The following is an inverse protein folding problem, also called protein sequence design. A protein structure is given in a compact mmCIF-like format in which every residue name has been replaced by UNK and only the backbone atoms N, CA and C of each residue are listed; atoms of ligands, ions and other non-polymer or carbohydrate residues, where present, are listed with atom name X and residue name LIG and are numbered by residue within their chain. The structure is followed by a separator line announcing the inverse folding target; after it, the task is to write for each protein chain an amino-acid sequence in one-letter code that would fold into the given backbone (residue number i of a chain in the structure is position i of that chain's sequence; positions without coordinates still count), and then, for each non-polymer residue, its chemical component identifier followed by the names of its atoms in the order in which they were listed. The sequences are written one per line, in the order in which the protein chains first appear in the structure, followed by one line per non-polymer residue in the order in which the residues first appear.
data_IF_446719449143
#
_entry.id   IF_446719449143
#
_cell.length_a   1.000
_cell.length_b   1.000
_cell.length_c   1.000
_cell.angle_alpha   90.00
_cell.angle_beta   90.00
_cell.angle_gamma   90.00
#
_symmetry.space_group_name_H-M   'P 1'
#
loop_
_entity.id
_entity.type
_entity.pdbx_description
1 polymer ?
#
# COMPACT_ATOMS: atom_id res chain seq x y z
N UNK A 1 -12.28 4.42 -5.20
CA UNK A 1 -11.83 5.50 -5.31
C UNK A 1 -10.80 4.53 -7.09
N UNK A 2 -11.21 4.98 -7.73
CA UNK A 2 -10.44 3.54 -8.83
C UNK A 2 -9.05 4.67 -9.41
N UNK A 3 -8.35 3.44 -9.38
CA UNK A 3 -7.12 3.61 -9.50
C UNK A 3 -7.00 4.13 -10.66
N UNK A 4 -6.43 5.63 -10.92
CA UNK A 4 -6.50 5.96 -12.73
C UNK A 4 -5.29 5.28 -13.20
N UNK A 5 -5.37 4.50 -13.99
CA UNK A 5 -4.50 3.57 -14.48
C UNK A 5 -4.30 4.76 -15.53
N UNK A 6 -2.56 4.56 -15.94
CA UNK A 6 -2.00 5.80 -16.68
C UNK A 6 -2.68 5.32 -18.27
N UNK A 7 -3.00 6.51 -18.94
CA UNK A 7 -3.49 6.71 -20.40
C UNK A 7 -2.25 6.16 -21.75
N UNK A 8 -1.19 5.67 -21.23
CA UNK A 8 0.33 5.90 -21.94
C UNK A 8 0.59 4.14 -21.74
N UNK A 9 -0.12 3.02 -20.97
CA UNK A 9 0.05 1.65 -21.48
C UNK A 9 -0.25 1.09 -22.81
N UNK A 10 0.96 0.51 -23.37
CA UNK A 10 1.15 -0.31 -24.49
C UNK A 10 0.59 -1.37 -23.97
N UNK A 11 -1.16 -1.68 -23.93
CA UNK A 11 -1.79 -2.84 -23.42
C UNK A 11 -1.76 -3.75 -24.23
N UNK A 12 -1.06 -4.08 -25.18
CA UNK A 12 -0.32 -5.25 -26.17
C UNK A 12 0.47 -6.23 -25.41
N UNK A 13 1.51 -5.86 -24.32
CA UNK A 13 2.23 -6.25 -23.07
C UNK A 13 1.56 -6.79 -22.26
N UNK A 14 0.18 -6.43 -21.96
CA UNK A 14 -0.35 -7.44 -20.96
C UNK A 14 -0.99 -8.73 -20.67
N UNK A 15 -0.67 -9.43 -22.03
CA UNK A 15 -0.71 -11.05 -22.21
C UNK A 15 -0.35 -11.78 -20.86
N UNK A 16 -0.16 -11.73 -20.03
CA UNK A 16 -0.13 -12.92 -19.47
C UNK A 16 -1.06 -14.23 -19.39
N UNK A 17 -0.09 -15.10 -19.79
CA UNK A 17 -0.53 -16.95 -19.63
C UNK A 17 -0.73 -17.06 -18.44
N UNK A 18 -2.06 -18.32 -18.25
CA UNK A 18 -2.20 -18.92 -16.74
C UNK A 18 -0.52 -18.87 -16.52
N UNK A 19 -0.93 -18.75 -14.62
CA UNK A 19 0.40 -19.26 -13.80
C UNK A 19 1.66 -18.36 -14.41
N UNK A 20 1.28 -17.21 -14.79
CA UNK A 20 2.36 -16.51 -15.32
C UNK A 20 3.22 -15.73 -14.10
N UNK A 21 4.83 -16.27 -13.75
CA UNK A 21 5.35 -15.49 -12.87
C UNK A 21 5.96 -13.88 -13.10
N UNK A 22 5.34 -12.56 -12.97
CA UNK A 22 6.36 -11.64 -12.98
C UNK A 22 7.41 -10.87 -12.07
N UNK A 23 8.37 -11.49 -12.33
CA UNK A 23 9.60 -11.13 -11.23
C UNK A 23 9.66 -9.53 -10.22
N UNK A 24 9.28 -8.87 -10.97
CA UNK A 24 8.81 -6.78 -10.69
C UNK A 24 7.39 -7.27 -9.97
N UNK A 25 6.65 -7.77 -9.82
CA UNK A 25 4.99 -7.93 -9.41
C UNK A 25 5.95 -8.46 -7.93
N UNK A 26 6.44 -9.38 -8.09
CA UNK A 26 6.71 -10.78 -6.70
C UNK A 26 7.66 -9.95 -6.58
N UNK A 27 8.55 -9.33 -6.58
CA UNK A 27 9.28 -8.96 -5.57
C UNK A 27 8.60 -7.46 -4.90
N UNK A 28 7.68 -6.81 -5.41
CA UNK A 28 7.09 -5.96 -4.61
C UNK A 28 6.54 -6.28 -3.83
N UNK A 29 5.29 -7.68 -4.21
CA UNK A 29 4.64 -8.43 -2.89
C UNK A 29 5.57 -8.13 -2.01
N UNK A 30 6.97 -9.24 -1.92
CA UNK A 30 7.66 -9.41 -1.03
C UNK A 30 8.29 -8.21 -0.12
N UNK A 31 8.53 -7.23 -0.76
CA UNK A 31 9.47 -5.71 0.00
C UNK A 31 7.43 -4.85 0.79
N UNK A 32 6.54 -5.03 -0.09
CA UNK A 32 5.78 -4.30 1.01
C UNK A 32 5.18 -5.62 1.86
N UNK A 33 5.42 -6.49 2.05
CA UNK A 33 5.15 -7.17 3.27
C UNK A 33 6.39 -7.22 4.39
N UNK A 34 7.31 -7.25 3.87
CA UNK A 34 8.89 -7.09 4.76
C UNK A 34 8.75 -6.12 6.13
N UNK A 35 9.40 -6.72 6.96
CA UNK A 35 9.84 -5.53 8.03
C UNK A 35 10.15 -4.43 8.05
N UNK A 36 11.21 -4.71 6.86
CA UNK A 36 12.19 -3.25 6.23
C UNK A 36 11.16 -2.23 5.68
N UNK A 37 9.99 -2.63 5.22
CA UNK A 37 9.02 -1.52 4.58
C UNK A 37 7.85 -0.65 5.60
N UNK A 38 7.39 -1.58 6.23
CA UNK A 38 6.99 -1.27 7.47
C UNK A 38 7.48 -0.41 8.52
N UNK A 39 9.22 -0.55 9.06
CA UNK A 39 10.04 -0.04 9.18
C UNK A 39 9.70 1.86 8.84
N UNK A 40 10.03 1.50 7.44
CA UNK A 40 9.82 2.77 6.65
C UNK A 40 8.34 3.37 7.06
N UNK A 41 7.55 2.98 6.86
CA UNK A 41 6.44 3.15 7.32
C UNK A 41 6.14 4.28 8.85
N UNK A 42 6.62 3.09 10.02
CA UNK A 42 7.16 3.74 11.39
C UNK A 42 7.79 5.07 11.62
N UNK A 43 9.14 4.96 10.47
CA UNK A 43 9.77 6.20 10.91
C UNK A 43 9.24 7.35 9.87
N UNK A 44 8.81 7.34 8.53
CA UNK A 44 7.68 7.82 7.89
C UNK A 44 6.48 8.98 8.88
N UNK A 45 5.89 8.07 9.66
CA UNK A 45 4.60 8.53 10.67
C UNK A 45 5.33 8.96 11.62
N UNK A 46 6.86 8.41 12.65
CA UNK A 46 7.47 9.89 13.51
C UNK A 46 7.95 10.98 13.06
N UNK A 47 8.10 10.97 11.68
CA UNK A 47 8.76 13.04 11.25
C UNK A 47 7.24 13.23 11.32
N UNK A 48 6.72 12.33 10.52
CA UNK A 48 4.82 13.71 10.91
C UNK A 48 4.48 14.10 11.70
N UNK A 49 4.93 12.90 12.91
CA UNK A 49 4.31 13.41 14.10
C UNK A 49 5.21 14.47 15.02
N UNK A 50 6.45 14.01 14.51
CA UNK A 50 7.00 15.09 15.83
C UNK A 50 7.08 16.50 15.22
N UNK A 51 6.60 16.28 13.80
CA UNK A 51 7.09 17.92 13.35
C UNK A 51 5.31 18.34 13.41
N UNK A 52 4.55 18.02 13.36
CA UNK A 52 2.89 18.15 13.87
C UNK A 52 3.58 18.86 15.54
N UNK A 53 3.95 17.85 16.26
CA UNK A 53 4.09 18.15 17.59
C UNK A 53 4.67 19.18 17.86
N UNK A 54 6.27 19.80 17.45
CA UNK A 54 6.97 20.76 17.05
C UNK A 54 6.27 22.40 16.91
N UNK A 55 5.33 22.24 15.89
CA UNK A 55 4.56 22.99 15.34
C UNK A 55 3.17 23.55 16.41
N UNK A 56 2.61 22.57 17.08
CA UNK A 56 1.89 23.40 17.97
C UNK A 56 2.68 23.93 19.69
N UNK A 57 3.76 23.34 19.78
CA UNK A 57 4.65 24.03 20.87
C UNK A 57 4.70 25.07 20.28
N UNK A 58 5.44 25.16 18.88
CA UNK A 58 5.61 26.56 18.64
C UNK A 58 4.50 27.77 18.76
N UNK A 59 3.45 27.55 18.29
CA UNK A 59 2.46 28.15 17.77
C UNK A 59 1.73 28.40 19.40
N UNK A 60 2.02 27.37 20.63
CA UNK A 60 1.80 27.91 22.23
C UNK A 60 2.94 28.92 22.81
N UNK A 61 4.09 29.09 21.59
CA UNK A 61 5.28 30.03 22.66
C UNK A 61 4.20 31.64 22.33
N UNK A 62 3.44 31.93 21.42
CA UNK A 62 2.74 32.95 20.73
C UNK A 62 1.52 33.18 20.66
N UNK A 63 1.04 33.07 21.37
CA UNK A 63 -0.88 33.28 21.59
C UNK A 63 -0.78 34.77 22.10
N UNK A 64 -1.76 34.82 21.12
CA UNK A 64 -2.49 36.67 21.12
C UNK A 64 -3.07 36.81 22.50
N UNK A 65 -3.40 37.49 22.90
CA UNK A 65 -4.47 37.73 24.28
C UNK A 65 -5.71 37.78 23.71
N UNK A 66 -6.56 37.53 23.13
CA UNK A 66 -7.47 36.92 22.72
C UNK A 66 -7.70 35.58 22.41
N UNK A 67 -6.72 34.53 22.63
CA UNK A 67 -7.12 33.24 21.97
C UNK A 67 -7.79 32.24 22.24
N UNK A 68 -7.94 32.68 23.86
CA UNK A 68 -8.93 31.94 24.34
C UNK A 68 -10.73 32.12 24.17
N UNK A 69 -10.92 32.94 23.57
CA UNK A 69 -11.79 33.40 23.04
C UNK A 69 -12.44 33.19 21.62
N UNK A 70 -11.27 32.82 20.85
CA UNK A 70 -11.44 32.09 19.52
C UNK A 70 -12.58 30.66 19.31
N UNK A 71 -13.22 30.72 18.53
CA UNK A 71 -13.33 29.53 18.12
C UNK A 71 -12.80 28.04 18.05
N UNK A 72 -13.78 26.86 18.13
CA UNK A 72 -12.35 25.87 18.15
C UNK A 72 -12.03 25.35 17.56
N UNK A 73 -11.94 25.61 16.29
CA UNK A 73 -11.00 25.17 15.16
C UNK A 73 -9.44 26.28 15.23
N UNK A 74 -9.93 27.47 15.48
CA UNK A 74 -8.66 28.06 15.96
C UNK A 74 -7.79 28.40 17.31
N UNK A 75 -8.45 27.23 18.02
CA UNK A 75 -7.28 26.75 19.10
C UNK A 75 -6.84 24.93 18.57
N UNK A 76 -5.63 25.38 18.16
CA UNK A 76 -4.99 23.88 17.90
C UNK A 76 -4.46 23.04 19.11
N UNK A 77 -4.44 23.90 20.51
CA UNK A 77 -4.01 23.27 21.35
C UNK A 77 -5.26 22.06 22.05
N UNK A 78 -6.41 22.57 21.82
CA UNK A 78 -7.31 21.94 21.98
C UNK A 78 -7.93 20.76 21.23
N UNK A 79 -8.10 21.53 20.04
CA UNK A 79 -8.49 20.32 18.64
C UNK A 79 -7.45 19.40 18.70
N UNK A 80 -6.20 20.12 18.03
CA UNK A 80 -4.92 18.99 17.73
C UNK A 80 -4.34 18.51 19.18
N UNK A 81 -4.02 19.04 19.95
CA UNK A 81 -3.81 19.05 21.30
C UNK A 81 -4.42 17.58 22.04
N UNK A 82 -5.39 17.47 21.82
CA UNK A 82 -6.34 17.04 22.63
C UNK A 82 -7.28 16.27 22.36
N UNK A 83 -6.97 15.92 20.69
CA UNK A 83 -7.74 15.15 19.98
C UNK A 83 -6.74 14.45 18.52
N UNK A 84 -6.51 15.49 18.27
CA UNK A 84 -5.52 15.21 16.87
C UNK A 84 -4.28 14.09 17.09
N UNK A 85 -3.35 14.68 17.41
CA UNK A 85 -1.74 14.55 18.42
C UNK A 85 -2.10 13.37 18.93
N UNK A 86 -3.20 13.02 20.49
CA UNK A 86 -3.23 11.57 20.57
C UNK A 86 -3.73 10.43 19.93
N UNK A 87 -4.50 10.56 18.69
CA UNK A 87 -5.07 9.74 17.83
C UNK A 87 -3.64 9.44 17.15
N UNK A 88 -2.72 10.48 16.49
CA UNK A 88 -1.73 10.04 15.77
C UNK A 88 -0.78 9.28 16.59
N UNK A 89 -0.25 9.71 17.93
CA UNK A 89 0.12 8.83 19.10
C UNK A 89 -0.04 7.42 18.78
N UNK A 90 -1.08 7.20 19.19
CA UNK A 90 -1.79 5.70 19.32
C UNK A 90 -1.37 4.79 18.08
N UNK A 91 -1.67 5.54 17.22
CA UNK A 91 -0.88 5.19 15.74
C UNK A 91 0.55 5.05 15.47
N UNK A 92 1.28 5.68 15.65
CA UNK A 92 2.88 5.26 16.06
C UNK A 92 3.13 4.30 17.23
N UNK A 93 2.49 4.20 17.86
CA UNK A 93 2.54 2.92 18.86
C UNK A 93 1.95 1.67 18.24
N UNK A 94 1.16 1.75 17.59
CA UNK A 94 0.54 0.78 17.19
C UNK A 94 1.44 0.41 15.77
N UNK A 95 2.12 0.93 15.14
CA UNK A 95 3.34 0.50 14.07
C UNK A 95 4.58 0.66 14.77
N UNK A 96 5.12 0.87 16.41
CA UNK A 96 5.94 0.62 16.75
C UNK A 96 5.96 -1.37 16.91
N UNK A 97 4.74 -1.23 17.27
CA UNK A 97 4.09 -2.64 17.64
C UNK A 97 4.03 -3.67 16.87
N UNK A 98 3.88 -3.80 15.56
CA UNK A 98 3.58 -4.46 14.58
C UNK A 98 4.57 -4.09 13.59
N UNK A 99 5.68 -3.07 13.60
CA UNK A 99 7.30 -3.27 13.26
C UNK A 99 7.77 -4.72 14.38
N UNK A 100 7.52 -4.91 15.37
CA UNK A 100 7.86 -5.94 16.13
C UNK A 100 7.59 -7.06 16.08
N UNK A 101 6.13 -7.44 15.62
CA UNK A 101 5.57 -8.33 15.46
C UNK A 101 6.15 -8.85 14.08
N UNK A 102 6.26 -8.05 13.14
CA UNK A 102 6.82 -9.00 11.44
C UNK A 102 8.19 -9.04 11.92
N UNK A 103 9.05 -7.95 12.94
CA UNK A 103 10.38 -8.72 12.91
C UNK A 103 10.56 -9.75 12.94
N UNK A 104 9.54 -10.54 14.18
CA UNK A 104 9.92 -11.97 14.50
C UNK A 104 9.00 -12.65 13.67
N UNK A 105 8.47 -12.63 12.61
CA UNK A 105 7.90 -13.26 11.76
C UNK A 105 6.36 -13.43 11.92
N UNK A 106 5.92 -12.44 12.56
CA UNK A 106 4.23 -12.45 13.07
C UNK A 106 3.55 -11.25 12.02
N UNK A 107 3.06 -11.86 10.82
CA UNK A 107 2.40 -11.28 9.72
C UNK A 107 1.24 -10.29 10.32
N UNK A 108 0.55 -10.82 11.67
CA UNK A 108 -0.66 -9.56 12.09
C UNK A 108 0.23 -8.33 12.28
N UNK A 109 1.56 -8.13 12.26
CA UNK A 109 2.01 -6.74 12.23
C UNK A 109 1.81 -5.36 10.76
N UNK A 110 1.61 -6.35 9.89
CA UNK A 110 1.11 -5.53 8.78
C UNK A 110 -0.48 -5.28 9.35
N UNK A 111 -1.14 -5.63 10.09
CA UNK A 111 -2.49 -4.78 10.66
C UNK A 111 -2.55 -3.68 11.20
N UNK A 112 -0.87 -3.15 11.40
CA UNK A 112 -0.99 -1.43 12.27
C UNK A 112 -1.16 -0.33 11.13
N UNK A 113 -0.72 -0.66 9.71
CA UNK A 113 -0.58 0.05 8.43
C UNK A 113 -2.15 0.63 8.66
N UNK A 114 -3.10 0.01 9.08
CA UNK A 114 -4.50 0.62 8.81
C UNK A 114 -4.99 1.40 9.72
N UNK A 115 -3.68 1.94 11.18
CA UNK A 115 -4.04 2.78 11.79
C UNK A 115 -4.46 4.13 11.12
N UNK A 116 -2.92 4.21 10.41
CA UNK A 116 -2.37 5.33 9.61
C UNK A 116 -3.44 6.19 8.61
N UNK A 117 -4.15 4.47 7.78
CA UNK A 117 -5.55 4.79 6.97
C UNK A 117 -6.57 5.75 7.88
N UNK A 118 -6.92 5.21 8.91
CA UNK A 118 -8.27 5.70 9.72
C UNK A 118 -7.97 6.71 10.60
N UNK A 119 -6.68 7.22 10.83
CA UNK A 119 -6.50 8.50 11.42
C UNK A 119 -6.23 9.74 10.21
N UNK A 120 -5.72 9.38 9.29
CA UNK A 120 -5.96 10.15 8.21
C UNK A 120 -7.27 10.76 8.15
N UNK A 121 -8.22 9.91 7.65
CA UNK A 121 -9.67 10.26 7.52
C UNK A 121 -10.36 10.84 8.75
N UNK A 122 -10.08 10.84 9.55
CA UNK A 122 -10.46 11.54 11.00
C UNK A 122 -9.76 12.39 10.98
N UNK A 123 -8.85 12.87 10.77
CA UNK A 123 -7.66 14.13 10.90
C UNK A 123 -8.48 15.28 9.54
N UNK A 124 -9.56 14.30 8.63
CA UNK A 124 -9.86 15.40 8.02
C UNK A 124 -10.68 16.39 8.53
N UNK A 125 -11.27 16.30 9.16
CA UNK A 125 -12.61 16.74 10.18
C UNK A 125 -11.80 18.27 11.05
N UNK A 126 -10.36 18.41 11.27
CA UNK A 126 -10.05 19.26 11.58
C UNK A 126 -8.99 19.99 10.64
N UNK A 127 -8.82 21.26 10.43
CA UNK A 127 -8.01 22.12 10.01
C UNK A 127 -6.97 22.06 10.32
N UNK A 128 -5.61 22.26 9.41
CA UNK A 128 -4.38 22.14 9.73
C UNK A 128 -3.79 23.84 9.54
N UNK A 129 -4.83 24.92 9.09
CA UNK A 129 -4.05 26.33 8.92
C UNK A 129 -3.31 26.65 10.05
N UNK A 130 -3.66 26.79 11.11
CA UNK A 130 -2.60 27.16 12.83
C UNK A 130 -1.44 26.76 12.02
N UNK A 131 -0.85 25.96 11.19
CA UNK A 131 0.39 25.64 11.38
C UNK A 131 1.19 26.49 10.32
N UNK A 132 0.83 27.69 9.84
CA UNK A 132 0.96 28.58 8.72
C UNK A 132 1.19 27.87 7.39
N UNK A 133 1.19 28.63 6.24
CA UNK A 133 0.94 27.95 4.67
C UNK A 133 2.09 27.13 4.62
N UNK A 134 3.35 27.06 4.36
CA UNK A 134 4.53 26.56 4.89
C UNK A 134 4.34 25.15 5.57
N UNK A 135 3.92 25.22 6.78
CA UNK A 135 4.02 24.51 7.96
C UNK A 135 3.10 23.34 7.72
N UNK A 136 1.83 23.71 6.93
CA UNK A 136 0.73 22.74 5.97
C UNK A 136 1.44 22.40 5.16
N UNK A 137 1.44 22.67 3.97
CA UNK A 137 2.62 21.87 2.81
C UNK A 137 3.31 20.82 3.09
N UNK A 138 4.52 21.32 4.64
CA UNK A 138 5.27 20.32 4.78
C UNK A 138 4.99 18.71 5.85
N UNK A 139 3.53 19.44 6.44
CA UNK A 139 2.47 18.37 7.06
C UNK A 139 1.95 17.55 6.25
N UNK A 140 1.44 18.12 5.15
CA UNK A 140 0.58 17.63 4.04
C UNK A 140 1.62 16.10 3.28
N UNK A 141 2.56 16.82 3.20
CA UNK A 141 3.82 16.00 2.18
C UNK A 141 4.60 14.87 2.89
N UNK A 142 4.42 14.94 4.34
CA UNK A 142 4.86 14.47 5.27
C UNK A 142 3.97 12.73 5.45
N UNK A 143 2.26 13.72 5.51
CA UNK A 143 1.25 12.95 5.72
C UNK A 143 1.46 11.50 4.27
N UNK A 144 1.49 12.82 3.20
CA UNK A 144 1.27 12.00 2.17
C UNK A 144 2.08 10.40 1.90
N UNK A 145 2.96 10.93 2.26
CA UNK A 145 4.72 9.74 2.11
C UNK A 145 4.42 8.57 3.22
N UNK A 146 3.38 8.90 3.97
CA UNK A 146 3.05 7.86 4.74
C UNK A 146 2.21 6.90 4.96
N UNK A 147 1.01 7.69 4.00
CA UNK A 147 0.07 7.44 3.54
C UNK A 147 0.20 6.58 2.58
N UNK A 148 1.01 6.34 1.35
CA UNK A 148 1.20 5.92 0.57
C UNK A 148 2.43 4.47 0.66
N UNK A 149 2.87 4.59 1.47
CA UNK A 149 3.47 3.40 2.34
C UNK A 149 2.46 2.94 3.11
N UNK A 150 1.25 3.38 4.30
CA UNK A 150 0.47 2.53 4.53
C UNK A 150 -0.37 1.98 3.33
N UNK A 151 -1.04 2.46 2.27
CA UNK A 151 -1.87 2.10 1.19
C UNK A 151 -1.14 0.85 0.27
N UNK A 152 0.73 0.51 0.32
CA UNK A 152 1.09 -0.83 -0.56
C UNK A 152 1.13 -1.85 0.31
N UNK A 153 1.40 -1.49 1.54
CA UNK A 153 0.88 -3.01 3.03
C UNK A 153 -0.48 -3.36 2.89
N UNK A 154 -1.57 -1.94 2.53
CA UNK A 154 -2.98 -2.30 3.36
C UNK A 154 -3.16 -3.23 2.09
N UNK A 155 -3.19 -2.98 0.65
CA UNK A 155 -3.19 -3.49 -0.77
C UNK A 155 -3.17 -4.79 -1.09
N UNK A 156 -1.66 -5.14 -0.58
CA UNK A 156 -0.89 -6.12 -0.13
C UNK A 156 -1.61 -7.16 0.81
N UNK A 157 -1.90 -6.69 1.85
CA UNK A 157 -2.18 -7.99 2.64
C UNK A 157 -3.90 -8.09 2.73
N UNK A 158 -4.96 -6.87 1.75
CA UNK A 158 -6.08 -7.81 1.37
C UNK A 158 -6.13 -8.61 0.30
N UNK A 159 -5.23 -8.80 -0.74
CA UNK A 159 -4.83 -9.32 -1.83
C UNK A 159 -5.62 -8.43 -3.23
N UNK A 160 -6.29 -6.96 -2.95
CA UNK A 160 -6.54 -6.22 -3.59
C UNK A 160 -5.50 -5.59 -4.79
N UNK A 161 -4.46 -6.49 -5.26
CA UNK A 161 -3.85 -6.26 -6.89
C UNK A 161 -4.77 -6.70 -7.95
N UNK A 162 -4.55 -5.63 -9.01
CA UNK A 162 -5.30 -5.94 -10.01
C UNK A 162 -3.98 -5.94 -11.14
N UNK A 163 -4.15 -6.95 -12.41
CA UNK A 163 -3.30 -7.24 -13.09
C UNK A 163 -2.62 -5.64 -13.80
N UNK A 164 -1.21 -5.75 -14.16
CA UNK A 164 -0.97 -4.58 -14.68
C UNK A 164 -0.08 -3.40 -13.55
N UNK A 165 -1.15 -3.46 -12.48
CA UNK A 165 -0.44 -2.18 -11.62
C UNK A 165 0.80 -2.23 -10.84
N UNK A 166 1.26 -3.64 -10.61
CA UNK A 166 2.71 -3.21 -10.08
C UNK A 166 3.75 -3.81 -11.45
N UNK A 167 3.09 -3.97 -12.49
CA UNK A 167 4.21 -4.35 -13.83
C UNK A 167 2.82 -4.45 -14.51
N UNK A 168 3.39 -4.01 -16.31
CA UNK A 168 4.29 -2.65 -16.58
C UNK A 168 3.76 -1.77 -16.22
N UNK A 169 2.46 -1.19 -15.84
CA UNK A 169 1.86 0.22 -15.44
C UNK A 169 2.30 0.90 -14.13
N UNK A 170 3.67 0.12 -13.05
CA UNK A 170 4.16 0.64 -11.72
C UNK A 170 4.64 1.73 -11.97
N UNK A 171 4.01 3.08 -11.33
CA UNK A 171 4.40 4.02 -11.11
C UNK A 171 5.40 4.82 -10.01
N UNK A 172 6.33 5.37 -9.88
CA UNK A 172 6.77 5.90 -8.57
C UNK A 172 5.56 7.09 -8.20
N UNK A 173 5.26 7.97 -8.76
CA UNK A 173 3.99 8.89 -8.19
C UNK A 173 3.16 8.04 -7.34
N UNK A 174 2.53 6.82 -8.01
CA UNK A 174 1.43 6.24 -7.22
C UNK A 174 2.23 5.41 -6.15
N UNK A 175 3.41 4.91 -6.23
CA UNK A 175 3.72 3.35 -5.35
C UNK A 175 5.20 3.67 -4.98
N UNK A 176 5.69 4.89 -4.81
CA UNK A 176 6.92 5.16 -4.37
C UNK A 176 7.64 4.82 -5.40
N UNK A 177 9.22 4.99 -4.94
CA UNK A 177 10.69 4.60 -5.62
C UNK A 177 10.22 2.95 -6.05
N UNK A 178 10.65 2.46 -6.91
CA UNK A 178 10.39 0.68 -7.32
C UNK A 178 11.92 0.41 -6.39
N UNK A 179 12.87 0.73 -6.25
CA UNK A 179 14.13 0.25 -6.04
C UNK A 179 14.40 -0.85 -6.28
N UNK A 180 14.15 -1.14 -7.91
CA UNK A 180 14.44 -2.51 -8.59
C UNK A 180 16.09 -2.68 -8.10
N UNK A 181 16.47 -4.23 -7.89
CA UNK A 181 17.30 -5.05 -7.87
C UNK A 181 18.35 -4.48 -8.99
N UNK A 182 19.58 -4.89 -8.92
CA UNK A 182 20.83 -4.88 -9.95
C UNK A 182 20.02 -6.04 -10.95
N UNK A 183 19.84 -7.22 -10.15
CA UNK A 183 19.12 -8.65 -10.93
C UNK A 183 18.16 -9.04 -10.15
N UNK A 184 17.02 -8.76 -10.94
CA UNK A 184 15.07 -9.72 -10.52
C UNK A 184 15.67 -11.05 -10.12
N UNK A 185 15.33 -11.58 -8.93
CA UNK A 185 14.89 -12.26 -8.07
C UNK A 185 14.59 -13.73 -9.01
N UNK A 186 14.75 -14.99 -9.33
CA UNK A 186 14.33 -15.84 -9.81
C UNK A 186 13.39 -16.59 -8.81
N UNK A 187 12.07 -17.10 -9.54
CA UNK A 187 11.29 -17.35 -8.64
C UNK A 187 10.19 -19.01 -9.67
N UNK A 188 9.94 -19.45 -8.81
CA UNK A 188 9.37 -20.87 -9.10
C UNK A 188 7.82 -21.26 -8.61
N UNK A 189 6.87 -21.62 -9.81
CA UNK A 189 5.58 -21.85 -8.89
C UNK A 189 6.13 -23.34 -8.12
N UNK A 190 5.34 -23.80 -6.80
CA UNK A 190 5.30 -24.79 -6.03
C UNK A 190 4.19 -25.38 -6.21
N UNK A 191 4.14 -26.33 -7.14
CA UNK A 191 2.51 -27.19 -7.77
C UNK A 191 2.48 -28.08 -6.15
N UNK A 192 3.01 -28.01 -5.52
CA UNK A 192 2.72 -28.91 -4.16
C UNK A 192 2.02 -28.32 -3.31
N UNK A 193 1.60 -26.78 -3.26
CA UNK A 193 0.88 -25.57 -2.28
C UNK A 193 0.12 -25.14 -2.98
N UNK A 194 -1.31 -25.12 -3.13
CA UNK A 194 -2.34 -24.76 -3.88
C UNK A 194 -3.09 -24.47 -3.21
N UNK A 195 -4.61 -23.90 -3.36
CA UNK A 195 -5.43 -23.50 -2.84
C UNK A 195 -6.75 -22.72 -3.94
N UNK A 196 -7.75 -23.14 -3.55
CA UNK A 196 -8.71 -23.05 -4.32
C UNK A 196 -9.55 -21.59 -3.85
N UNK A 197 -10.23 -20.68 -5.12
CA UNK A 197 -10.86 -19.85 -4.35
C UNK A 197 -11.81 -20.32 -2.97
N UNK A 198 -12.08 -19.53 -2.02
CA UNK A 198 -13.08 -20.02 -0.92
C UNK A 198 -12.45 -20.88 0.07
N UNK A 199 -10.82 -21.54 -0.19
CA UNK A 199 -10.60 -22.64 0.41
C UNK A 199 -9.65 -21.99 1.55
N UNK A 200 -8.99 -21.99 2.82
CA UNK A 200 -8.10 -21.58 3.27
C UNK A 200 -6.63 -21.85 2.66
N UNK A 201 -5.89 -20.69 2.82
CA UNK A 201 -4.58 -21.13 2.28
C UNK A 201 -3.33 -21.82 3.19
N UNK A 202 -2.79 -22.85 2.60
CA UNK A 202 -2.07 -23.87 3.57
C UNK A 202 -0.79 -23.16 4.09
N UNK A 203 -0.54 -22.24 3.77
CA UNK A 203 0.48 -20.92 3.98
C UNK A 203 0.18 -19.72 4.16
N UNK A 204 0.84 -18.85 4.60
CA UNK A 204 1.17 -17.10 4.62
C UNK A 204 2.32 -17.18 3.13
N UNK A 205 2.21 -16.64 2.67
CA UNK A 205 3.15 -16.23 1.16
C UNK A 205 2.11 -15.54 0.08
N UNK A 206 3.07 -15.11 -0.95
CA UNK A 206 3.09 -14.99 -2.51
C UNK A 206 2.11 -16.01 -3.61
N UNK A 207 1.04 -16.23 -3.66
CA UNK A 207 0.42 -16.95 -4.58
C UNK A 207 -0.09 -16.14 -6.16
N UNK A 208 0.61 -16.99 -7.25
CA UNK A 208 -0.14 -16.75 -8.66
C UNK A 208 -1.32 -17.89 -8.97
N UNK A 209 -2.60 -16.69 -9.22
CA UNK A 209 -3.62 -17.71 -10.03
C UNK A 209 -3.35 -18.60 -11.28
N UNK A 210 -3.92 -19.20 -11.52
CA UNK A 210 -4.31 -20.05 -12.69
C UNK A 210 -4.88 -19.29 -14.02
N UNK A 211 -5.13 -18.30 -13.55
CA UNK A 211 -5.90 -17.02 -14.51
C UNK A 211 -5.34 -16.34 -15.43
N UNK A 212 -5.14 -16.20 -17.10
CA UNK A 212 -4.76 -15.19 -17.59
C UNK A 212 -5.18 -13.45 -17.08
N UNK A 213 -4.54 -12.70 -17.18
CA UNK A 213 -4.14 -11.17 -17.42
C UNK A 213 -4.74 -10.83 -15.65
N UNK A 214 -4.12 -11.67 -14.72
CA UNK A 214 -4.79 -11.71 -13.18
C UNK A 214 -2.81 -11.12 -12.86
N UNK A 215 -3.14 -11.20 -11.26
CA UNK A 215 -1.99 -10.86 -11.07
C UNK A 215 -1.87 -11.39 -9.69
N UNK A 216 -0.54 -11.72 -8.86
CA UNK A 216 -0.19 -12.12 -7.78
C UNK A 216 -0.59 -11.49 -6.85
N UNK A 217 -0.95 -12.20 -5.71
CA UNK A 217 -1.35 -11.96 -4.52
C UNK A 217 -0.69 -12.61 -3.28
N UNK A 218 -0.46 -11.88 -1.90
CA UNK A 218 0.08 -12.18 -0.63
C UNK A 218 -1.22 -12.67 0.34
N UNK A 219 -1.53 -14.10 0.34
CA UNK A 219 -2.21 -14.67 1.26
C UNK A 219 -2.03 -14.92 2.51
N UNK A 220 -2.61 -15.01 3.32
CA UNK A 220 -2.02 -15.33 4.93
C UNK A 220 -3.02 -16.36 5.38
N UNK A 221 -2.29 -17.47 5.49
CA UNK A 221 -2.83 -18.93 6.29
C UNK A 221 -3.65 -18.70 7.09
N UNK A 222 -4.35 -17.64 7.50
CA UNK A 222 -5.34 -17.53 8.61
C UNK A 222 -6.38 -17.06 8.18
N UNK A 223 -6.69 -16.52 6.94
CA UNK A 223 -8.37 -15.76 6.53
C UNK A 223 -8.71 -17.24 6.15
N UNK A 224 -10.09 -16.82 6.15
CA UNK A 224 -10.82 -18.37 6.04
C UNK A 224 -11.03 -18.53 5.15
N UNK A 225 -11.01 -17.49 3.81
CA UNK A 225 -10.98 -18.41 2.41
C UNK A 225 -10.03 -17.88 1.72
N UNK A 226 -9.71 -18.35 0.27
CA UNK A 226 -8.69 -17.58 -0.57
C UNK A 226 -9.61 -16.53 -1.69
N UNK A 227 -9.72 -15.40 -1.80
CA UNK A 227 -10.48 -14.77 -2.75
C UNK A 227 -10.75 -15.27 -3.99
N UNK A 228 -11.47 -14.54 -4.79
CA UNK A 228 -11.45 -15.04 -6.38
C UNK A 228 -10.45 -14.05 -6.84
N UNK A 229 -9.81 -14.14 -8.19
CA UNK A 229 -8.88 -13.54 -8.73
C UNK A 229 -9.45 -12.24 -9.70
N UNK A 230 -9.12 -10.98 -9.43
CA UNK A 230 -9.29 -10.25 -10.28
C UNK A 230 -8.76 -10.09 -11.86
N UNK A 231 -9.39 -10.84 -13.23
CA UNK A 231 -8.98 -10.31 -14.34
C UNK A 231 -9.10 -9.61 -15.27
N UNK A 232 -8.00 -8.64 -15.53
CA UNK A 232 -8.27 -7.46 -16.82
C UNK A 232 -8.94 -7.97 -17.77
N UNK A 233 -9.75 -7.49 -18.51
CA UNK A 233 -10.65 -7.61 -19.59
C UNK A 233 -10.77 -6.86 -20.74
N UNK A 234 -9.93 -5.42 -20.70
CA UNK A 234 -9.42 -4.49 -21.40
C UNK A 234 -9.86 -2.57 -20.74
N UNK A 235 -9.87 -1.90 -22.11
CA UNK A 235 -10.78 -0.44 -21.60
C UNK A 235 -11.50 -0.07 -21.78
N UNK A 236 -12.69 0.73 -21.32
CA UNK A 236 -13.90 1.12 -21.58
C UNK A 236 -13.83 2.70 -21.88
N UNK A 237 -14.36 2.76 -23.12
CA UNK A 237 -14.46 4.11 -23.27
C UNK A 237 -15.45 4.91 -22.60
N UNK A 238 -14.76 6.21 -21.51
CA UNK A 238 -15.99 6.78 -20.93
C UNK A 238 -16.42 8.10 -22.05
N UNK A 239 -17.65 7.87 -22.08
CA UNK A 239 -18.30 9.44 -23.32
C UNK A 239 -19.35 10.56 -21.96
N UNK A 240 -19.51 11.11 -22.46
CA UNK A 240 -20.18 12.45 -21.71
C UNK A 240 -21.32 12.01 -21.99
N UNK A 241 -22.75 12.00 -20.93
CA UNK A 241 -23.79 11.36 -21.46
C UNK A 241 -24.82 12.10 -22.69
N UNK A 242 -25.30 11.05 -23.26
CA UNK A 242 -25.94 11.63 -24.51
C UNK A 242 -25.16 12.44 -25.62
N UNK A 243 -23.46 12.05 -25.14
CA UNK A 243 -23.05 12.83 -26.23
C UNK A 243 -21.28 11.87 -26.86
N UNK A 244 -21.36 11.94 -27.90
CA UNK A 244 -19.99 10.67 -28.44
C UNK A 244 -18.75 11.54 -28.17
N UNK A 245 -18.60 12.27 -27.34
CA UNK A 245 -17.50 13.29 -26.67
C UNK A 245 -16.96 11.80 -25.46
N UNK A 246 -16.05 11.46 -25.91
CA UNK A 246 -15.13 10.63 -24.98
C UNK A 246 -14.46 11.45 -23.66
N UNK A 247 -14.39 11.60 -22.12
CA UNK A 247 -14.11 12.18 -21.36
C UNK A 247 -12.84 11.49 -20.72
N UNK A 248 -12.84 10.02 -21.19
CA UNK A 248 -11.59 8.85 -20.25
C UNK A 248 -11.86 7.87 -20.81
N UNK A 249 -11.59 7.17 -19.98
CA UNK A 249 -11.24 5.50 -20.01
C UNK A 249 -11.42 4.55 -18.88
N UNK A 250 -12.10 4.05 -18.82
CA UNK A 250 -11.69 2.93 -17.51
C UNK A 250 -11.00 1.16 -17.48
N UNK A 251 -10.71 0.66 -16.48
CA UNK A 251 -10.53 -0.39 -17.05
C UNK A 251 -11.37 -1.44 -16.45
N UNK A 252 -11.56 -2.22 -16.81
CA UNK A 252 -12.87 -3.27 -16.98
C UNK A 252 -12.41 -4.65 -16.43
N UNK A 253 -12.92 -4.96 -14.98
CA UNK A 253 -12.24 -6.28 -14.40
C UNK A 253 -13.79 -7.13 -13.89
N UNK A 254 -13.17 -8.57 -14.22
CA UNK A 254 -13.81 -9.33 -13.98
C UNK A 254 -13.77 -10.12 -12.69
N UNK A 255 -14.53 -10.66 -11.60
CA UNK A 255 -13.83 -11.42 -10.69
C UNK A 255 -14.00 -12.67 -11.10
N UNK A 256 -13.14 -13.81 -10.96
CA UNK A 256 -13.61 -15.22 -11.43
C UNK A 256 -12.59 -16.54 -9.97
N UNK A 257 -13.64 -17.58 -9.75
CA UNK A 257 -12.33 -18.55 -9.04
C UNK A 257 -11.57 -18.73 -10.06
N UNK A 258 -10.61 -19.53 -9.29
CA UNK A 258 -8.93 -19.71 -9.26
C UNK A 258 -8.91 -20.51 -8.69
N UNK A 259 -7.51 -21.87 -9.06
CA UNK A 259 -6.49 -21.62 -8.27
C UNK A 259 -5.40 -21.21 -8.31
N UNK A 260 -5.15 -20.54 -6.56
CA UNK A 260 -3.97 -19.94 -6.38
C UNK A 260 -2.76 -21.08 -6.43
N UNK A 261 -1.29 -21.00 -6.77
CA UNK A 261 -0.31 -21.64 -6.26
C UNK A 261 0.66 -20.58 -5.67
N UNK A 262 1.21 -21.09 -4.93
CA UNK A 262 2.64 -20.82 -3.87
C UNK A 262 3.64 -20.28 -5.21
N UNK A 263 4.53 -18.90 -4.67
CA UNK A 263 5.71 -18.66 -5.28
C UNK A 263 6.73 -19.05 -4.35
N UNK A 264 7.94 -19.57 -4.90
CA UNK A 264 9.21 -19.87 -4.43
C UNK A 264 10.19 -18.89 -4.73
N UNK A 265 10.81 -17.99 -3.91
CA UNK A 265 12.06 -17.21 -4.85
C UNK A 265 13.35 -18.83 -4.75
N UNK A 266 13.90 -18.88 -5.44
CA UNK A 266 15.45 -19.32 -6.07
C UNK A 266 16.00 -19.01 -5.56
N UNK A 267 17.31 -19.77 -4.64
CA UNK A 267 18.44 -19.36 -4.53
C UNK A 267 19.22 -18.99 -5.54
N UNK A 268 20.35 -18.32 -5.84
CA UNK A 268 20.73 -17.89 -6.51
C UNK A 268 21.80 -18.90 -6.82
N UNK A 269 22.01 -19.71 -7.85
CA UNK A 269 22.84 -20.33 -8.46
C UNK A 269 24.40 -20.26 -7.92
N UNK A 270 24.51 -21.14 -6.93
CA UNK A 270 26.08 -21.04 -5.70
C UNK A 270 27.02 -21.45 -7.43
N UNK A 271 27.93 -20.85 -7.59
CA UNK A 271 28.91 -21.15 -8.27
C UNK A 271 29.89 -22.24 -7.83
N UNK A 272 28.86 -23.46 -8.20
CA UNK A 272 29.34 -24.44 -7.86
C UNK A 272 30.47 -25.16 -8.86
N UNK A 273 31.13 -24.82 -9.31
CA UNK A 273 32.29 -25.40 -10.23
C UNK A 273 33.42 -24.74 -10.56
N UNK A 274 34.62 -25.05 -9.74
CA UNK A 274 35.96 -25.12 -9.95
C UNK A 274 37.11 -25.47 -8.77
N UNK A 275 36.61 -26.92 -8.65
CA UNK A 275 37.57 -27.37 -8.38
C UNK A 275 36.91 -29.21 -9.90
N UNK A 276 37.97 -29.13 -10.96
CA UNK A 276 38.53 -30.48 -11.45
C UNK A 276 39.80 -30.84 -10.59
#
# INVERSE_FOLDING_TARGET
MGLAISSDMNFNDMIHFPGHIDPQEIYLLERYTSATYLGQLRDSWQEMLDFAESRLQQSMQHLAPDYRNRALPERPDIVWGEQVLPNLRDTFDGLCAGYIKLFHGDVDGLDSAHGVRSDFKGQLEFSAEWMSQEGVRTYRRLLSQALLLARNIISTQGAYWSAGTLSPGYTPEDRGPLDAPDTWPTYRLDPAVTTQTGQRPPTTGIYVPDQSNSSAQFLRSDIEAAPECSIFLGMESLYVPGSSEKYGEQALHQTVPCTWTLVKRMAPASLASARR
#
